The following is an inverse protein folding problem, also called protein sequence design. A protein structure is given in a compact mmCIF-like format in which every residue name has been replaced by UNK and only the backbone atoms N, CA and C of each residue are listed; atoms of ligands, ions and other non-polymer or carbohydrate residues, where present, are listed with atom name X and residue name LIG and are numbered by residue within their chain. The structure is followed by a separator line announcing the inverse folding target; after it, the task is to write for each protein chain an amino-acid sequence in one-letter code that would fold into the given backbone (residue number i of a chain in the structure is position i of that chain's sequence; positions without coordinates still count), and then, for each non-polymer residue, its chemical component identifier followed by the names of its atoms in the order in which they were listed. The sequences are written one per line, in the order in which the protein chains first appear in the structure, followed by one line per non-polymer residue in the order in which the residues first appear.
data_IF_990952489091
#
_entry.id   IF_990952489091
#
_cell.length_a   1.000
_cell.length_b   1.000
_cell.length_c   1.000
_cell.angle_alpha   90.00
_cell.angle_beta   90.00
_cell.angle_gamma   90.00
#
_symmetry.space_group_name_H-M   'P 1'
#
loop_
_entity.id
_entity.type
_entity.pdbx_description
1 polymer ?
#
# COMPACT_ATOMS: atom_id res chain seq x y z
N UNK A 1 -6.94 -19.16 17.13
CA UNK A 1 -6.87 -18.87 15.89
C UNK A 1 -6.88 -17.88 15.01
N UNK A 2 -5.58 -17.67 14.96
CA UNK A 2 -5.30 -16.69 13.95
C UNK A 2 -5.70 -16.87 12.20
N UNK A 3 -6.33 -16.30 11.57
CA UNK A 3 -6.26 -16.63 10.38
C UNK A 3 -4.97 -15.43 9.71
N UNK A 4 -4.29 -16.64 9.36
CA UNK A 4 -3.25 -15.97 8.10
C UNK A 4 -3.80 -16.16 6.94
N UNK A 5 -3.26 -14.82 5.79
CA UNK A 5 -3.32 -14.91 4.32
C UNK A 5 -3.56 -14.00 3.93
N UNK A 6 -1.78 -13.34 3.45
CA UNK A 6 -1.66 -12.65 2.65
C UNK A 6 -1.26 -12.91 1.10
N UNK A 7 -2.65 -13.40 0.18
CA UNK A 7 -2.12 -13.56 -1.08
C UNK A 7 -1.61 -12.02 -2.03
N UNK A 8 -0.98 -11.68 -2.38
CA UNK A 8 -0.44 -10.42 -3.17
C UNK A 8 -0.22 -10.85 -4.43
N UNK A 9 -1.53 -10.78 -5.55
CA UNK A 9 -1.15 -11.24 -7.02
C UNK A 9 -0.31 -10.19 -7.68
N UNK A 10 0.99 -10.08 -7.98
CA UNK A 10 1.07 -8.70 -8.60
C UNK A 10 1.09 -9.06 -10.43
N UNK A 11 0.49 -8.46 -11.29
CA UNK A 11 0.19 -9.06 -12.51
C UNK A 11 0.67 -7.36 -13.33
N UNK A 12 2.30 -7.50 -14.17
CA UNK A 12 2.97 -6.62 -14.81
C UNK A 12 1.88 -6.55 -16.24
N UNK A 13 1.70 -4.95 -16.12
CA UNK A 13 0.64 -4.78 -17.65
C UNK A 13 1.79 -3.02 -18.34
N UNK A 14 2.69 -3.64 -19.19
CA UNK A 14 3.01 -2.62 -19.98
C UNK A 14 2.03 -1.99 -20.79
N UNK A 15 1.64 -0.58 -20.54
CA UNK A 15 0.59 0.36 -21.47
C UNK A 15 1.60 1.68 -20.87
N UNK A 16 1.00 2.68 -22.06
CA UNK A 16 1.26 4.19 -21.69
C UNK A 16 0.52 4.84 -20.40
N UNK A 17 1.02 5.64 -19.63
CA UNK A 17 1.06 5.99 -17.82
C UNK A 17 -0.64 6.45 -18.36
N UNK A 18 -1.78 5.40 -17.96
CA UNK A 18 -3.15 6.44 -17.52
C UNK A 18 -2.96 7.86 -16.51
N UNK A 19 -3.60 8.73 -17.14
CA UNK A 19 -4.01 9.79 -15.94
C UNK A 19 -4.42 9.20 -14.42
N UNK A 20 -3.96 9.67 -13.61
CA UNK A 20 -3.66 9.16 -12.69
C UNK A 20 -5.32 9.35 -12.11
N UNK A 21 -6.58 8.59 -12.28
CA UNK A 21 -6.88 7.90 -11.68
C UNK A 21 -7.03 7.92 -10.46
N UNK A 22 -6.90 9.07 -8.97
CA UNK A 22 -6.92 9.21 -7.99
C UNK A 22 -8.53 8.23 -7.52
N UNK A 23 -8.06 7.02 -7.42
CA UNK A 23 -9.29 5.68 -6.82
C UNK A 23 -9.46 6.59 -5.38
N UNK A 24 -10.44 6.78 -5.20
CA UNK A 24 -11.53 7.47 -3.90
C UNK A 24 -11.16 6.04 -2.82
N UNK A 25 -10.68 6.27 -1.85
CA UNK A 25 -10.96 5.02 -0.96
C UNK A 25 -11.98 5.80 0.04
N UNK A 26 -12.93 4.80 0.61
CA UNK A 26 -13.82 5.09 1.30
C UNK A 26 -13.42 5.47 2.66
N UNK A 27 -14.68 6.62 3.43
CA UNK A 27 -14.18 7.22 4.60
C UNK A 27 -14.43 5.84 5.71
N UNK A 28 -14.57 4.49 5.71
CA UNK A 28 -14.30 3.52 6.95
C UNK A 28 -12.62 3.75 7.70
N UNK A 29 -12.76 3.47 8.91
CA UNK A 29 -11.49 2.89 9.53
C UNK A 29 -10.53 2.40 8.43
N UNK A 30 -10.61 1.78 7.84
CA UNK A 30 -10.08 0.82 6.50
C UNK A 30 -9.23 1.72 5.23
N UNK A 31 -10.05 2.18 4.97
CA UNK A 31 -10.34 2.90 3.85
C UNK A 31 -8.94 4.06 4.45
N UNK A 32 -9.34 5.12 5.85
CA UNK A 32 -8.55 5.92 6.26
C UNK A 32 -6.65 4.86 6.16
N UNK A 33 -7.08 4.27 6.93
CA UNK A 33 -5.60 3.37 6.89
C UNK A 33 -4.98 3.58 5.82
N UNK A 34 -5.46 2.58 5.20
CA UNK A 34 -5.16 2.33 3.39
C UNK A 34 -4.22 3.90 3.16
N UNK A 35 -5.19 4.84 3.12
CA UNK A 35 -4.77 6.53 2.38
C UNK A 35 -3.45 6.43 3.43
N UNK A 36 -3.59 6.72 4.60
CA UNK A 36 -2.68 6.41 5.74
C UNK A 36 -1.07 5.93 5.24
N UNK A 37 -1.02 4.83 4.92
CA UNK A 37 -0.56 3.46 4.41
C UNK A 37 0.07 4.18 3.75
N UNK A 38 -0.62 4.23 2.54
CA UNK A 38 -0.24 4.83 1.15
C UNK A 38 0.47 5.98 1.28
N UNK A 39 0.21 6.78 1.52
CA UNK A 39 1.00 7.82 1.98
C UNK A 39 2.41 7.97 2.19
N UNK A 40 2.62 7.03 3.77
CA UNK A 40 3.96 7.01 4.22
C UNK A 40 4.62 5.80 3.41
N UNK A 41 4.09 4.93 2.47
CA UNK A 41 4.78 4.03 1.84
C UNK A 41 5.51 5.25 0.51
N UNK A 42 4.78 5.64 -0.31
CA UNK A 42 5.04 6.35 -1.54
C UNK A 42 6.10 7.66 -1.49
N UNK A 43 5.79 7.84 0.29
CA UNK A 43 7.02 9.76 0.56
C UNK A 43 8.37 8.94 0.00
N UNK A 44 9.37 10.03 0.24
CA UNK A 44 10.72 9.90 -0.36
C UNK A 44 11.33 9.74 1.52
N UNK A 45 10.78 9.64 2.58
CA UNK A 45 11.23 9.63 4.11
C UNK A 45 11.17 7.88 4.41
N UNK A 46 12.48 7.49 4.98
CA UNK A 46 12.14 5.86 5.34
C UNK A 46 12.00 5.93 6.83
N UNK A 47 12.29 7.20 7.50
CA UNK A 47 11.89 7.09 8.87
C UNK A 47 10.17 7.75 9.30
N UNK A 48 9.94 8.30 8.34
CA UNK A 48 8.58 8.43 8.42
C UNK A 48 7.56 7.14 8.05
N UNK A 49 7.93 6.85 7.12
CA UNK A 49 7.62 5.33 7.05
C UNK A 49 7.91 4.34 8.38
N UNK A 50 9.63 4.33 8.91
CA UNK A 50 9.36 3.85 10.43
C UNK A 50 7.72 4.10 10.90
N UNK A 51 7.97 5.17 11.34
CA UNK A 51 7.19 5.62 12.82
C UNK A 51 5.28 5.57 11.93
N UNK A 52 5.58 5.61 10.97
CA UNK A 52 3.94 5.10 10.33
C UNK A 52 3.94 3.31 11.10
N UNK A 53 4.66 2.42 10.80
CA UNK A 53 4.76 1.07 11.07
C UNK A 53 4.77 1.26 12.70
N UNK A 54 5.41 1.50 13.09
CA UNK A 54 5.59 1.52 14.58
C UNK A 54 4.42 1.39 15.54
N UNK A 55 3.66 2.83 14.86
CA UNK A 55 2.31 3.44 15.50
C UNK A 55 1.03 2.55 15.37
N UNK A 56 1.43 1.89 13.89
CA UNK A 56 -0.19 1.28 13.55
C UNK A 56 0.22 -0.26 13.39
N UNK A 57 1.64 -0.67 12.72
CA UNK A 57 1.64 -2.39 12.40
C UNK A 57 3.54 -2.50 13.25
N UNK A 58 3.21 -2.82 14.32
CA UNK A 58 4.56 -2.71 14.93
C UNK A 58 5.50 -3.92 14.83
N UNK A 59 4.77 -5.06 14.46
CA UNK A 59 5.54 -6.61 13.41
C UNK A 59 5.98 -6.31 12.64
N UNK A 60 5.48 -5.25 11.66
CA UNK A 60 5.92 -4.95 9.97
C UNK A 60 7.54 -4.05 10.59
N UNK A 61 7.24 -2.99 11.45
CA UNK A 61 8.21 -2.42 11.83
C UNK A 61 9.50 -3.51 11.56
N UNK A 62 9.71 -4.56 12.48
CA UNK A 62 10.80 -5.38 12.45
C UNK A 62 11.30 -5.66 11.03
N UNK A 63 10.27 -5.24 9.99
CA UNK A 63 10.44 -5.45 8.60
C UNK A 63 10.86 -4.72 7.65
N UNK A 64 11.49 -3.65 8.40
CA UNK A 64 11.38 -2.02 7.94
C UNK A 64 12.12 -2.23 6.81
N UNK A 65 13.31 -2.87 6.70
CA UNK A 65 14.18 -3.11 5.42
C UNK A 65 13.96 -3.61 4.00
N UNK A 66 12.88 -4.71 4.47
CA UNK A 66 12.39 -5.79 3.29
C UNK A 66 11.17 -4.74 2.88
N UNK A 67 10.07 -4.15 3.29
CA UNK A 67 9.02 -3.13 2.77
C UNK A 67 9.93 -1.69 2.63
N UNK A 68 11.07 -1.30 2.83
CA UNK A 68 11.45 -0.09 2.10
C UNK A 68 12.30 -0.67 0.63
N UNK A 69 13.01 -2.01 0.69
CA UNK A 69 13.67 -2.45 -0.35
C UNK A 69 12.36 -2.85 -1.50
N UNK A 70 10.69 -3.19 -1.36
CA UNK A 70 10.14 -3.40 -2.11
C UNK A 70 9.43 -1.84 -2.59
N UNK A 71 9.69 -0.39 -1.66
CA UNK A 71 9.19 0.34 -2.22
C UNK A 71 10.49 1.18 -3.00
N UNK A 72 11.54 0.97 -3.12
CA UNK A 72 12.87 0.78 -3.73
C UNK A 72 12.65 0.71 -5.45
N UNK A 73 12.42 -0.93 -5.56
CA UNK A 73 11.68 -1.52 -6.59
C UNK A 73 10.66 -0.76 -6.97
N UNK A 74 9.50 -0.70 -6.35
CA UNK A 74 8.34 -0.45 -7.01
C UNK A 74 8.36 1.35 -7.68
N UNK A 75 9.24 2.20 -6.87
CA UNK A 75 8.56 3.52 -6.76
C UNK A 75 7.75 3.93 -5.70
N UNK A 76 6.75 3.15 -5.07
CA UNK A 76 5.44 3.15 -4.45
C UNK A 76 4.46 2.70 -5.47
N UNK A 77 3.52 2.59 -5.08
CA UNK A 77 2.30 2.22 -5.59
C UNK A 77 1.03 3.47 -5.94
N UNK A 78 0.75 3.21 -6.79
CA UNK A 78 -0.44 3.70 -7.19
C UNK A 78 -1.62 2.56 -7.32
N UNK A 79 -3.12 3.05 -6.59
CA UNK A 79 -4.07 2.40 -6.99
C UNK A 79 -4.37 2.25 -8.35
N UNK A 80 -5.36 1.40 -8.69
CA UNK A 80 -5.80 1.29 -10.17
C UNK A 80 -7.49 0.89 -9.43
N UNK A 81 -7.23 -0.36 -9.01
CA UNK A 81 -9.14 -0.65 -8.46
C UNK A 81 -9.00 -1.21 -7.26
N UNK A 82 -10.02 -0.72 -6.77
CA UNK A 82 -10.91 -0.92 -5.39
C UNK A 82 -11.65 -2.33 -5.54
N UNK A 83 -11.49 -3.80 -4.99
CA UNK A 83 -11.83 -4.84 -5.29
C UNK A 83 -13.24 -4.85 -4.78
N UNK A 84 -12.46 -4.64 -3.01
CA UNK A 84 -13.62 -4.94 -1.73
C UNK A 84 -13.29 -3.49 -0.92
N UNK A 85 -14.55 -3.36 -0.29
CA UNK A 85 -14.46 -2.02 0.59
C UNK A 85 -15.10 -2.43 2.04
N UNK A 86 -14.90 -2.89 3.44
CA UNK A 86 -15.75 -2.99 4.12
C UNK A 86 -15.02 -2.03 5.68
N UNK A 87 -15.68 -1.96 6.69
CA UNK A 87 -15.03 -1.07 7.77
C UNK A 87 -13.87 -1.47 8.33
N UNK A 88 -13.24 -2.64 8.23
CA UNK A 88 -12.11 -3.19 8.95
C UNK A 88 -11.10 -3.72 7.42
N UNK A 89 -12.06 -3.99 6.05
CA UNK A 89 -10.97 -4.64 4.90
C UNK A 89 -11.00 -3.63 4.09
N UNK A 90 -9.79 -3.16 3.35
CA UNK A 90 -9.35 -3.10 2.13
C UNK A 90 -9.09 -4.05 1.06
N UNK A 91 -9.41 -4.51 0.02
CA UNK A 91 -8.76 -5.13 -1.35
C UNK A 91 -8.59 -4.46 -2.39
N UNK A 92 -7.60 -3.78 -2.87
CA UNK A 92 -7.00 -3.41 -4.17
C UNK A 92 -6.20 -3.73 -4.85
N UNK A 93 -6.10 -3.47 -5.96
CA UNK A 93 -5.11 -3.65 -7.29
C UNK A 93 -4.31 -1.90 -7.40
N UNK A 94 -3.11 -2.53 -7.29
CA UNK A 94 -1.87 -1.36 -7.02
C UNK A 94 -0.83 -1.98 -8.60
N UNK A 95 -0.43 -0.89 -8.79
CA UNK A 95 0.55 -0.55 -10.10
C UNK A 95 1.86 -0.12 -9.44
N UNK A 96 3.38 -0.08 -9.77
CA UNK A 96 4.30 0.21 -8.86
C UNK A 96 4.37 1.68 -10.10
N UNK A 97 5.05 2.43 -9.42
CA UNK A 97 5.09 4.17 -9.88
C UNK A 97 6.65 4.15 -10.67
N UNK A 98 7.36 3.49 -10.73
CA UNK A 98 8.50 3.05 -11.46
C UNK A 98 8.25 2.36 -12.74
N UNK A 99 7.52 1.46 -13.05
CA UNK A 99 6.30 0.91 -13.88
C UNK A 99 5.92 1.89 -15.18
#
# INVERSE_FOLDING_TARGET
MSPSLLFVVVLLLNGPPPRAVQIQLPETPAGRQCAAWQQAFNGSHREAYRAFLQKNFPSRAEHLDQEWGVREMTGGFELRKLEESTPTKVVALVQGRAS
#
